data_IF_703147599024
#
_entry.id   IF_703147599024
#
_cell.length_a   1.000
_cell.length_b   1.000
_cell.length_c   1.000
_cell.angle_alpha   90.00
_cell.angle_beta   90.00
_cell.angle_gamma   90.00
#
_symmetry.space_group_name_H-M   'P 1'
#
loop_
_entity.id
_entity.type
_entity.pdbx_description
1 polymer ?
#
# COMPACT_ATOMS: atom_id res chain seq x y z
N UNK A 1 -33.40 -5.90 -5.36
CA UNK A 1 -32.73 -5.30 -4.20
C UNK A 1 -31.68 -5.65 -4.15
N UNK A 2 -31.21 -7.13 -3.31
CA UNK A 2 -29.90 -7.89 -3.11
C UNK A 2 -28.73 -7.33 -4.32
N UNK A 3 -29.09 -7.44 -5.24
CA UNK A 3 -28.25 -6.88 -6.32
C UNK A 3 -27.36 -5.44 -6.33
N UNK A 4 -28.51 -4.97 -6.05
CA UNK A 4 -27.64 -3.35 -6.16
C UNK A 4 -27.53 -2.99 -4.57
N UNK A 5 -27.93 -3.46 -3.11
CA UNK A 5 -26.97 -3.26 -2.05
C UNK A 5 -25.75 -4.00 -2.41
N UNK A 6 -25.32 -5.35 -2.97
CA UNK A 6 -24.42 -5.94 -2.79
C UNK A 6 -23.31 -4.97 -3.52
N UNK A 7 -23.48 -4.27 -4.79
CA UNK A 7 -22.88 -3.07 -5.71
C UNK A 7 -22.67 -2.49 -4.68
N UNK A 8 -23.89 -1.37 -4.02
CA UNK A 8 -23.34 -0.72 -3.10
C UNK A 8 -22.27 -0.45 -2.06
N UNK A 9 -22.24 -1.85 -1.28
CA UNK A 9 -21.36 -2.41 -0.19
C UNK A 9 -19.83 -2.34 -1.12
N UNK A 10 -19.86 -2.79 -1.90
CA UNK A 10 -18.96 -2.83 -2.65
C UNK A 10 -17.94 -1.48 -3.43
N UNK A 11 -18.66 -0.37 -3.70
CA UNK A 11 -18.53 0.99 -3.88
C UNK A 11 -17.51 1.30 -2.56
N UNK A 12 -18.75 1.35 -1.61
CA UNK A 12 -17.90 1.27 -0.33
C UNK A 12 -16.77 1.28 0.22
N UNK A 13 -16.16 0.01 -0.04
CA UNK A 13 -15.46 -0.73 0.13
C UNK A 13 -14.16 -0.23 -0.55
N UNK A 14 -14.33 0.29 -2.08
CA UNK A 14 -13.04 1.26 -2.62
C UNK A 14 -12.87 2.32 -2.00
N UNK A 15 -13.34 2.90 -1.29
CA UNK A 15 -13.13 4.29 -0.70
C UNK A 15 -11.93 3.74 0.90
N UNK A 16 -12.17 2.34 1.09
CA UNK A 16 -11.12 2.25 2.56
C UNK A 16 -9.54 2.10 2.22
N UNK A 17 -9.05 3.27 2.36
CA UNK A 17 -7.68 3.34 2.42
C UNK A 17 -7.15 4.46 3.28
N UNK A 18 -5.56 4.42 3.49
CA UNK A 18 -4.95 5.27 4.21
C UNK A 18 -3.51 5.70 3.61
N UNK A 19 -3.46 6.85 3.88
CA UNK A 19 -1.94 7.44 3.64
C UNK A 19 -0.92 7.63 4.36
N UNK A 20 0.03 7.55 4.16
CA UNK A 20 1.41 7.50 5.07
C UNK A 20 2.49 8.61 4.28
N UNK A 21 2.75 9.28 5.04
CA UNK A 21 4.11 10.18 4.40
C UNK A 21 5.10 9.43 5.36
N UNK A 22 6.28 9.37 3.97
CA UNK A 22 7.36 9.24 4.82
C UNK A 22 8.53 10.40 4.49
N UNK A 23 9.64 10.18 5.30
CA UNK A 23 10.65 11.55 4.84
C UNK A 23 12.11 10.41 5.56
N UNK A 24 13.15 9.74 4.19
CA UNK A 24 14.02 9.07 4.53
C UNK A 24 14.97 9.46 3.91
N UNK A 25 16.64 9.38 4.24
CA UNK A 25 17.54 9.57 3.86
C UNK A 25 18.47 8.29 3.30
N UNK A 26 18.37 8.11 2.43
CA UNK A 26 19.28 6.68 1.19
C UNK A 26 20.31 7.48 0.57
N UNK A 27 21.44 6.88 0.88
CA UNK A 27 23.06 6.41 0.36
C UNK A 27 22.70 5.94 -0.90
N UNK A 28 22.93 6.38 -2.07
CA UNK A 28 22.98 5.79 -3.13
C UNK A 28 24.13 5.48 -3.42
N UNK A 29 24.95 4.52 -3.69
CA UNK A 29 25.97 4.20 -4.65
C UNK A 29 26.07 3.32 -5.74
N UNK A 30 26.48 3.82 -6.45
CA UNK A 30 26.72 3.48 -7.85
C UNK A 30 27.83 2.65 -8.81
N UNK A 31 28.43 1.66 -8.34
CA UNK A 31 29.78 1.66 -8.94
C UNK A 31 29.47 0.80 -10.50
N UNK A 32 29.46 1.40 -11.37
CA UNK A 32 30.07 1.05 -12.77
C UNK A 32 31.47 0.56 -13.19
N UNK A 33 31.26 -1.24 -13.12
CA UNK A 33 32.65 -1.86 -14.11
C UNK A 33 32.79 -0.97 -15.27
N UNK A 34 33.41 -0.35 -15.86
CA UNK A 34 34.00 -0.06 -17.05
C UNK A 34 34.70 -0.68 -17.29
N UNK A 35 35.27 -1.34 -18.90
CA UNK A 35 35.77 -2.42 -19.58
C UNK A 35 37.52 -2.55 -19.82
N UNK A 36 37.92 -1.11 -18.60
CA UNK A 36 39.31 -1.61 -18.57
C UNK A 36 39.18 -1.21 -17.00
N UNK A 37 39.64 -1.83 -16.43
CA UNK A 37 40.33 -1.92 -14.75
C UNK A 37 40.70 -1.26 -14.08
N UNK A 38 40.98 0.30 -14.99
CA UNK A 38 41.71 1.12 -14.57
C UNK A 38 40.87 2.16 -14.29
N UNK A 39 40.02 2.44 -14.62
CA UNK A 39 38.74 3.80 -13.85
C UNK A 39 37.31 3.12 -13.63
N UNK A 40 37.73 2.89 -12.08
CA UNK A 40 36.09 2.70 -11.33
C UNK A 40 35.80 3.98 -11.46
N UNK A 41 34.62 4.70 -11.82
CA UNK A 41 33.83 5.61 -11.05
C UNK A 41 32.27 5.22 -10.06
N UNK A 42 32.88 5.34 -9.20
CA UNK A 42 31.76 5.28 -8.05
C UNK A 42 30.90 6.65 -7.95
N UNK A 43 29.74 6.71 -7.72
CA UNK A 43 28.56 7.82 -8.19
C UNK A 43 28.08 7.06 -6.96
N UNK A 44 28.32 8.31 -5.77
CA UNK A 44 27.57 8.14 -4.37
C UNK A 44 27.18 10.02 -4.77
N UNK A 45 25.81 9.23 -3.61
CA UNK A 45 24.66 10.55 -3.75
C UNK A 45 24.19 10.72 -2.30
N UNK A 46 23.87 11.70 -1.46
CA UNK A 46 22.72 11.29 -0.99
C UNK A 46 21.45 11.75 -1.25
N UNK A 47 20.48 10.80 -1.14
CA UNK A 47 19.23 11.35 -1.54
C UNK A 47 17.91 11.30 0.05
N UNK A 48 17.21 12.80 -0.30
CA UNK A 48 16.37 12.73 0.32
C UNK A 48 15.22 12.52 -0.34
N UNK A 49 14.59 11.28 0.32
CA UNK A 49 13.58 10.82 0.03
C UNK A 49 11.66 11.29 0.80
N UNK A 50 11.14 11.93 -0.01
CA UNK A 50 9.67 11.74 0.42
C UNK A 50 9.04 11.59 -0.08
N UNK A 51 8.38 10.79 0.57
CA UNK A 51 6.93 9.91 -0.20
C UNK A 51 5.44 9.86 0.36
N UNK A 52 4.65 9.63 -0.48
CA UNK A 52 3.04 9.10 0.06
C UNK A 52 2.78 8.35 -0.50
N UNK A 53 2.64 7.14 0.50
CA UNK A 53 2.49 5.62 0.65
C UNK A 53 0.55 5.48 0.56
N UNK A 54 0.17 4.83 -0.86
CA UNK A 54 -1.68 4.47 -0.31
C UNK A 54 -1.78 3.10 0.04
N UNK A 55 -2.50 2.98 1.32
CA UNK A 55 -2.58 1.59 1.29
C UNK A 55 -3.79 1.48 1.73
N UNK A 56 -4.66 0.09 0.94
CA UNK A 56 -6.11 0.38 0.96
C UNK A 56 -6.72 -1.48 0.28
N UNK A 57 -7.10 -1.75 -0.06
CA UNK A 57 -7.92 -2.73 -0.64
C UNK A 57 -8.32 -2.76 -2.05
N UNK A 58 -7.85 -4.06 -2.42
CA UNK A 58 -8.40 -4.30 -3.90
C UNK A 58 -9.67 -5.27 -4.37
N UNK A 59 -10.57 -4.07 -4.35
CA UNK A 59 -12.16 -4.72 -4.26
C UNK A 59 -12.37 -5.61 -4.87
N UNK A 60 -11.74 -5.90 -6.59
CA UNK A 60 -12.36 -6.91 -7.00
C UNK A 60 -11.86 -8.44 -6.30
N UNK A 61 -11.27 -8.23 -5.10
CA UNK A 61 -10.79 -9.45 -4.52
C UNK A 61 -11.75 -9.99 -3.04
N UNK A 62 -13.19 -9.35 -3.26
CA UNK A 62 -14.17 -8.90 -2.09
C UNK A 62 -14.95 -9.72 -2.61
N UNK A 63 -15.10 -11.06 -1.91
CA UNK A 63 -16.24 -11.64 -2.18
C UNK A 63 -17.92 -11.29 -1.15
N UNK A 64 -18.68 -11.31 -1.49
CA UNK A 64 -20.01 -10.62 -0.77
C UNK A 64 -21.47 -11.73 -1.56
N UNK A 65 -21.99 -12.52 -1.02
CA UNK A 65 -23.54 -12.97 -1.20
C UNK A 65 -24.32 -12.60 -0.43
N UNK A 66 -25.57 -12.98 -1.36
CA UNK A 66 -26.86 -12.57 -0.60
C UNK A 66 -27.67 -13.56 -0.42
N UNK A 67 -28.01 -13.89 1.41
CA UNK A 67 -28.91 -15.22 1.56
C UNK A 67 -30.65 -14.12 1.32
N UNK A 68 -31.45 -14.36 0.24
CA UNK A 68 -32.28 -13.69 0.34
C UNK A 68 -33.34 -14.24 1.38
N UNK A 69 -33.59 -15.32 2.30
CA UNK A 69 -34.42 -16.05 2.47
C UNK A 69 -34.27 -16.02 3.97
N UNK A 70 -33.16 -15.45 4.57
CA UNK A 70 -32.46 -14.90 5.94
C UNK A 70 -32.45 -13.90 6.11
N UNK A 71 -32.80 -12.62 5.23
CA UNK A 71 -31.87 -11.29 4.65
C UNK A 71 -30.66 -11.10 5.50
N UNK A 72 -29.62 -11.70 4.50
CA UNK A 72 -28.71 -11.91 5.13
C UNK A 72 -27.55 -11.54 4.03
N UNK A 73 -26.50 -10.05 4.19
CA UNK A 73 -25.46 -10.22 3.81
C UNK A 73 -24.15 -11.29 3.78
N UNK A 74 -23.40 -11.76 3.63
CA UNK A 74 -22.62 -12.79 3.51
C UNK A 74 -21.30 -12.08 3.23
N UNK A 75 -20.24 -11.48 4.05
CA UNK A 75 -18.75 -11.62 3.78
C UNK A 75 -18.12 -12.53 3.55
N UNK A 76 -17.74 -13.13 2.33
CA UNK A 76 -17.30 -14.21 2.22
C UNK A 76 -15.67 -13.99 2.51
N UNK A 77 -15.13 -13.60 1.58
CA UNK A 77 -14.02 -12.92 1.51
C UNK A 77 -13.68 -11.70 1.67
N UNK A 78 -12.44 -10.87 2.59
CA UNK A 78 -11.88 -9.87 2.39
C UNK A 78 -10.88 -10.02 2.29
N UNK A 79 -10.03 -9.27 1.30
CA UNK A 79 -8.42 -9.08 1.14
C UNK A 79 -7.57 -8.64 2.08
N UNK A 80 -6.82 -9.08 2.30
CA UNK A 80 -5.94 -8.32 3.12
C UNK A 80 -5.23 -6.76 2.58
N UNK A 81 -4.87 -5.70 3.11
CA UNK A 81 -4.50 -4.64 2.48
C UNK A 81 -3.52 -4.55 1.69
N UNK A 82 -3.14 -3.88 0.64
CA UNK A 82 -2.06 -4.04 -0.01
C UNK A 82 -1.73 -2.45 -0.46
N UNK A 83 -0.46 -2.27 -0.95
CA UNK A 83 0.45 -0.74 -1.16
C UNK A 83 -0.82 -0.52 -2.76
N UNK A 84 -1.32 0.77 -2.74
CA UNK A 84 -2.01 0.79 -3.73
C UNK A 84 -1.38 2.20 -4.78
N UNK A 85 -0.51 2.85 -4.24
CA UNK A 85 0.43 3.61 -4.94
C UNK A 85 1.84 4.54 -4.23
N UNK A 86 2.86 4.60 -4.45
CA UNK A 86 4.06 5.32 -3.80
C UNK A 86 3.89 6.48 -4.64
N UNK A 87 4.15 7.47 -4.21
CA UNK A 87 4.25 8.75 -4.78
C UNK A 87 5.81 9.18 -3.84
N UNK A 88 6.54 9.85 -4.72
CA UNK A 88 7.78 9.61 -4.45
C UNK A 88 8.67 11.17 -5.21
N UNK A 89 9.26 12.16 -4.32
CA UNK A 89 9.85 13.08 -4.67
C UNK A 89 11.19 13.00 -3.94
N UNK A 90 12.35 13.46 -4.57
CA UNK A 90 13.53 12.89 -4.21
C UNK A 90 14.46 14.27 -4.43
N UNK A 91 15.30 14.76 -3.55
CA UNK A 91 16.01 15.24 -3.53
C UNK A 91 17.48 15.27 -3.16
N UNK A 92 18.44 14.77 -4.42
CA UNK A 92 19.58 14.49 -4.44
C UNK A 92 20.86 15.17 -4.47
N UNK A 93 22.08 15.00 -3.37
CA UNK A 93 23.03 16.40 -3.16
C UNK A 93 23.92 15.39 -3.76
N UNK A 94 25.11 15.36 -4.64
CA UNK A 94 26.13 14.51 -4.99
C UNK A 94 26.96 15.15 -4.22
N UNK A 95 27.71 13.79 -3.56
CA UNK A 95 29.31 14.00 -2.94
C UNK A 95 30.22 14.51 -3.16
N UNK A 96 30.26 14.06 -4.82
CA UNK A 96 31.83 14.00 -5.92
C UNK A 96 31.74 15.46 -6.38
N UNK A 97 32.30 16.32 -6.45
CA UNK A 97 32.52 17.66 -7.61
C UNK A 97 33.57 16.73 -8.24
N UNK A 98 33.41 15.87 -8.97
CA UNK A 98 34.25 15.50 -10.33
C UNK A 98 33.50 15.93 -11.02
N UNK A 99 34.08 16.43 -12.87
CA UNK A 99 33.59 16.68 -14.18
C UNK A 99 33.16 15.29 -15.02
N UNK A 100 33.48 14.30 -14.02
CA UNK A 100 32.93 13.24 -14.96
C UNK A 100 31.70 12.27 -14.13
N UNK A 101 31.70 12.71 -13.32
CA UNK A 101 30.20 12.10 -12.56
C UNK A 101 28.70 13.08 -12.59
N UNK A 102 28.06 13.23 -13.74
CA UNK A 102 26.97 13.29 -14.00
C UNK A 102 26.15 12.28 -14.00
N UNK A 103 24.88 12.36 -13.25
CA UNK A 103 23.81 11.50 -13.50
C UNK A 103 23.32 11.51 -14.39
N UNK A 104 22.96 10.74 -15.42
CA UNK A 104 22.33 9.82 -16.76
C UNK A 104 20.71 9.89 -16.23
N UNK A 105 19.95 10.03 -17.74
CA UNK A 105 18.64 9.66 -17.47
C UNK A 105 18.07 8.47 -17.00
N UNK A 106 19.00 7.48 -17.33
CA UNK A 106 18.96 5.98 -16.66
C UNK A 106 19.51 6.02 -15.29
N UNK A 107 20.53 6.86 -14.73
CA UNK A 107 20.72 6.53 -13.36
C UNK A 107 19.66 7.17 -12.89
N UNK A 108 19.00 8.24 -13.03
CA UNK A 108 17.69 8.92 -12.17
C UNK A 108 16.16 7.51 -12.25
N UNK A 109 16.29 7.48 -13.36
CA UNK A 109 15.34 6.21 -13.06
C UNK A 109 15.63 4.88 -12.17
N UNK A 110 17.21 4.63 -12.22
CA UNK A 110 17.71 3.30 -11.24
C UNK A 110 16.80 3.97 -10.12
N UNK A 111 17.58 4.97 -9.49
CA UNK A 111 17.42 5.53 -8.18
C UNK A 111 15.77 6.36 -7.32
N UNK A 112 15.47 6.20 -8.83
CA UNK A 112 13.49 6.46 -8.40
C UNK A 112 13.29 4.88 -8.21
N UNK A 113 13.20 3.51 -8.57
CA UNK A 113 12.85 2.80 -8.86
C UNK A 113 13.60 2.02 -7.04
N UNK A 114 14.71 2.43 -6.49
CA UNK A 114 15.21 2.18 -5.51
C UNK A 114 14.75 3.17 -4.17
N UNK A 115 14.15 4.19 -4.69
CA UNK A 115 13.78 4.75 -4.04
C UNK A 115 12.00 4.37 -3.05
N UNK A 116 11.50 4.24 -4.53
CA UNK A 116 10.32 3.24 -4.08
C UNK A 116 10.57 1.67 -3.63
N UNK A 117 11.20 1.31 -3.75
CA UNK A 117 11.68 -0.25 -2.95
C UNK A 117 11.84 0.45 -1.59
N UNK A 118 12.98 1.27 -1.54
CA UNK A 118 13.18 1.28 0.11
C UNK A 118 12.13 2.20 0.91
N UNK A 119 11.12 2.56 0.25
CA UNK A 119 9.94 2.89 0.96
C UNK A 119 8.90 1.58 1.28
N UNK A 120 8.45 1.14 0.17
CA UNK A 120 7.86 -0.17 -0.07
C UNK A 120 8.44 -1.32 1.70
N UNK A 121 9.56 -1.00 1.76
CA UNK A 121 10.37 -1.89 2.22
C UNK A 121 9.84 -1.28 4.26
N UNK A 122 9.97 -0.11 4.28
CA UNK A 122 9.20 0.13 5.13
C UNK A 122 7.60 0.76 5.85
N UNK A 123 7.00 0.27 4.87
CA UNK A 123 5.83 0.49 5.08
C UNK A 123 4.99 -1.00 6.05
N UNK A 124 5.51 -1.72 5.88
CA UNK A 124 5.48 -2.80 7.34
C UNK A 124 5.40 -2.42 8.48
N UNK A 125 6.74 -2.25 8.54
CA UNK A 125 6.87 -1.13 10.25
C UNK A 125 6.23 -0.05 10.57
N UNK A 126 5.91 0.88 9.72
CA UNK A 126 4.82 2.37 9.44
C UNK A 126 3.39 2.24 10.47
N UNK A 127 3.20 0.77 10.59
CA UNK A 127 2.03 1.13 11.08
C UNK A 127 0.38 1.36 9.77
N UNK A 128 1.11 1.25 9.00
CA UNK A 128 -0.03 2.11 7.96
C UNK A 128 -1.18 0.68 7.30
N UNK A 129 -0.43 -0.41 7.46
CA UNK A 129 -1.07 -2.16 7.70
C UNK A 129 -2.09 -2.38 8.16
N UNK A 130 -2.10 -1.65 9.41
CA UNK A 130 -3.08 -1.79 10.75
C UNK A 130 -3.36 -0.77 10.26
N UNK A 131 -3.54 0.50 10.30
CA UNK A 131 -4.37 1.48 9.67
C UNK A 131 -5.47 1.47 8.88
N UNK A 132 -5.10 0.74 8.05
CA UNK A 132 -5.90 0.04 6.85
C UNK A 132 -7.55 -0.96 7.44
N UNK A 133 -6.52 -1.92 7.99
CA UNK A 133 -7.19 -2.50 9.33
C UNK A 133 -7.98 -2.23 9.81
N UNK A 134 -7.98 -1.49 10.43
CA UNK A 134 -8.86 -0.43 11.62
C UNK A 134 -9.88 0.14 10.82
N UNK A 135 -9.72 1.08 9.75
CA UNK A 135 -10.58 1.70 8.68
C UNK A 135 -11.88 0.57 8.39
N UNK A 136 -10.64 -0.32 7.65
CA UNK A 136 -11.70 -1.29 6.81
C UNK A 136 -13.01 -1.87 8.04
N UNK A 137 -12.66 -2.39 9.44
CA UNK A 137 -13.35 -2.45 10.41
C UNK A 137 -14.32 -1.50 10.54
N UNK A 138 -14.46 -0.10 10.69
CA UNK A 138 -14.79 0.43 11.22
C UNK A 138 -15.70 0.70 9.49
N UNK A 139 -15.38 0.46 8.51
CA UNK A 139 -16.46 0.88 7.74
C UNK A 139 -18.02 -0.52 7.28
N UNK A 140 -16.87 -1.89 7.55
CA UNK A 140 -18.15 -2.84 8.18
C UNK A 140 -18.83 -2.20 8.95
N UNK A 141 -18.58 -2.07 10.20
CA UNK A 141 -19.44 -1.41 11.09
C UNK A 141 -20.36 -0.95 10.78
N UNK A 142 -19.72 0.26 10.17
CA UNK A 142 -21.07 1.87 9.34
C UNK A 142 -22.16 0.45 8.53
N UNK A 143 -20.98 -0.51 7.53
CA UNK A 143 -22.26 -1.07 6.33
C UNK A 143 -23.75 -2.40 7.50
N UNK A 144 -22.62 -2.61 8.65
CA UNK A 144 -23.81 -3.22 9.69
C UNK A 144 -24.94 -2.63 10.26
N UNK A 145 -24.59 -1.72 10.59
CA UNK A 145 -25.26 -0.86 10.86
C UNK A 145 -26.53 -0.04 9.35
N UNK A 146 -26.04 0.03 8.70
CA UNK A 146 -26.97 0.27 7.09
C UNK A 146 -27.73 -0.63 7.02
N UNK A 147 -27.20 -1.65 6.49
CA UNK A 147 -27.77 -3.15 6.70
C UNK A 147 -29.05 -3.24 7.70
N UNK A 148 -28.76 -3.82 9.04
CA UNK A 148 -29.69 -3.48 9.79
C UNK A 148 -31.31 -2.49 9.55
N UNK A 149 -30.77 -1.12 9.32
CA UNK A 149 -32.35 -0.77 9.18
C UNK A 149 -33.22 -0.56 7.99
N UNK A 150 -32.85 -1.84 7.17
CA UNK A 150 -33.71 -2.33 6.38
C UNK A 150 -33.86 -3.96 6.47
N UNK A 151 -33.76 -4.05 7.66
CA UNK A 151 -33.87 -5.48 7.77
C UNK A 151 -33.51 -6.53 7.83
N UNK A 152 -31.82 -6.27 7.45
CA UNK A 152 -31.17 -7.62 6.93
C UNK A 152 -29.94 -7.53 7.79
N UNK A 153 -29.32 -8.69 7.82
CA UNK A 153 -28.31 -9.04 8.82
C UNK A 153 -26.80 -8.80 7.70
N UNK A 154 -25.10 -8.23 8.25
CA UNK A 154 -24.38 -8.50 7.75
C UNK A 154 -23.87 -9.42 8.89
N UNK A 155 -23.34 -10.47 7.52
CA UNK A 155 -22.10 -11.59 8.35
C UNK A 155 -20.86 -11.18 7.98
N UNK A 156 -19.91 -10.57 8.75
CA UNK A 156 -18.47 -10.40 8.32
C UNK A 156 -17.53 -11.56 9.04
N UNK A 157 -17.64 -12.20 9.77
CA UNK A 157 -17.22 -13.56 10.96
C UNK A 157 -15.91 -13.78 9.59
N UNK A 158 -16.27 -14.03 8.69
CA UNK A 158 -14.73 -14.39 7.50
C UNK A 158 -13.24 -13.18 7.70
N UNK A 159 -13.78 -11.45 7.76
CA UNK A 159 -12.48 -10.71 8.28
C UNK A 159 -12.28 -10.86 9.30
N UNK A 160 -12.81 -11.34 10.32
CA UNK A 160 -12.31 -11.08 12.20
C UNK A 160 -11.35 -12.55 12.41
N UNK A 161 -11.71 -13.79 11.29
CA UNK A 161 -10.80 -14.16 11.10
C UNK A 161 -9.23 -13.97 10.18
N UNK A 162 -9.16 -13.74 9.45
CA UNK A 162 -7.88 -12.98 8.97
C UNK A 162 -7.67 -11.83 9.62
N UNK A 163 -8.07 -11.26 10.23
CA UNK A 163 -7.64 -9.93 11.23
C UNK A 163 -7.21 -10.83 12.46
N UNK A 164 -7.47 -11.95 13.00
CA UNK A 164 -6.50 -12.56 14.20
C UNK A 164 -5.58 -13.37 13.43
N UNK A 165 -5.48 -14.10 12.32
CA UNK A 165 -4.23 -15.04 11.93
C UNK A 165 -3.14 -14.63 12.03
N UNK A 166 -3.48 -12.50 11.33
CA UNK A 166 -1.84 -12.00 11.32
C UNK A 166 -1.50 -11.25 12.47
N UNK A 167 -2.25 -11.69 13.80
CA UNK A 167 -1.40 -11.31 15.19
C UNK A 167 -1.09 -12.60 15.54
N UNK A 168 -1.00 -13.78 14.54
CA UNK A 168 -0.20 -15.01 15.46
C UNK A 168 1.27 -15.02 14.96
N UNK A 169 1.61 -14.15 13.76
CA UNK A 169 2.47 -14.25 13.13
C UNK A 169 3.61 -12.85 13.58
N UNK A 170 3.06 -12.44 14.53
CA UNK A 170 4.48 -11.22 14.85
C UNK A 170 4.88 -11.81 15.89
#
# INVERSE_FOLDING_TARGET
>A
QSTILLDKIRKVCKFITVEGDFAEIYHYEDVKERFLKLLSSRKKALVVINAKAHVGYDLSKIDLEADIDKKKIILKHFPEPEVLSIETNLNYYDKTEGYFNRFEATDLTGLHNEAKQHIQDKIPESGLIQAAQKEALETILLIETIVETIGWKLDYSAFEIGASENKKIQ
#
